data_IF_187794916036
#
_entry.id   IF_187794916036
#
_cell.length_a   1.000
_cell.length_b   1.000
_cell.length_c   1.000
_cell.angle_alpha   90.00
_cell.angle_beta   90.00
_cell.angle_gamma   90.00
#
_symmetry.space_group_name_H-M   'P 1'
#
loop_
_entity.id
_entity.type
_entity.pdbx_description
1 polymer ?
#
# COMPACT_ATOMS: atom_id res chain seq x y z
N UNK A 1 -26.76 19.24 -23.42
CA UNK A 1 -26.91 18.64 -21.63
C UNK A 1 -25.69 17.59 -21.24
N UNK A 2 -25.87 16.41 -21.98
CA UNK A 2 -24.85 15.60 -21.29
C UNK A 2 -23.49 16.00 -20.92
N UNK A 3 -22.86 16.68 -21.69
CA UNK A 3 -21.16 17.63 -22.19
C UNK A 3 -21.54 18.32 -20.41
N UNK A 4 -22.65 19.32 -20.92
CA UNK A 4 -23.08 20.27 -19.68
C UNK A 4 -22.29 19.63 -18.25
N UNK A 5 -23.15 18.55 -17.88
CA UNK A 5 -23.19 17.96 -16.78
C UNK A 5 -22.02 17.06 -16.19
N UNK A 6 -21.05 16.84 -17.38
CA UNK A 6 -20.27 16.05 -17.79
C UNK A 6 -18.93 17.29 -17.46
N UNK A 7 -18.91 18.33 -17.80
CA UNK A 7 -18.01 19.16 -18.02
C UNK A 7 -18.11 20.59 -16.18
N UNK A 8 -19.71 20.25 -15.74
CA UNK A 8 -19.82 21.00 -14.31
C UNK A 8 -19.90 19.99 -13.14
N UNK A 9 -19.76 18.42 -13.55
CA UNK A 9 -19.71 17.48 -12.35
C UNK A 9 -21.26 17.09 -11.56
N UNK A 10 -21.76 17.51 -12.52
CA UNK A 10 -23.54 16.92 -11.95
C UNK A 10 -24.27 16.29 -12.60
N UNK A 11 -24.84 15.53 -11.98
CA UNK A 11 -26.21 14.46 -12.48
C UNK A 11 -27.29 14.96 -12.61
N UNK A 12 -28.07 14.75 -13.40
CA UNK A 12 -29.88 15.24 -13.66
C UNK A 12 -30.48 13.84 -14.01
N UNK A 13 -31.63 13.68 -14.18
CA UNK A 13 -32.24 13.07 -14.11
C UNK A 13 -33.79 13.40 -14.97
N UNK A 14 -34.55 12.79 -15.90
CA UNK A 14 -35.37 13.08 -16.84
C UNK A 14 -36.56 13.35 -16.07
N UNK A 15 -37.69 13.96 -15.72
CA UNK A 15 -38.43 13.78 -14.81
C UNK A 15 -39.92 13.91 -15.73
N UNK A 16 -39.65 14.32 -17.01
CA UNK A 16 -40.90 14.35 -17.81
C UNK A 16 -40.12 14.00 -19.18
N UNK A 17 -40.29 13.03 -20.27
CA UNK A 17 -39.93 13.42 -21.54
C UNK A 17 -41.08 12.28 -22.45
N UNK A 18 -41.50 13.42 -23.47
CA UNK A 18 -42.40 12.99 -24.49
C UNK A 18 -42.27 13.73 -25.74
N UNK A 19 -42.85 13.35 -26.86
CA UNK A 19 -42.79 13.53 -27.89
C UNK A 19 -42.78 15.38 -28.02
N UNK A 20 -43.16 16.01 -27.29
CA UNK A 20 -43.23 17.15 -27.22
C UNK A 20 -42.71 18.27 -26.45
N UNK A 21 -42.26 17.40 -25.11
CA UNK A 21 -41.38 17.99 -24.00
C UNK A 21 -40.64 16.95 -23.48
N UNK A 22 -39.74 18.29 -23.18
CA UNK A 22 -38.08 17.42 -21.96
C UNK A 22 -38.24 18.23 -20.77
N UNK A 23 -38.25 17.97 -19.88
CA UNK A 23 -37.92 18.26 -18.47
C UNK A 23 -36.48 17.51 -17.85
N UNK A 24 -35.57 18.54 -17.69
CA UNK A 24 -34.14 17.95 -16.71
C UNK A 24 -34.29 18.29 -15.16
N UNK A 25 -33.93 17.88 -14.41
CA UNK A 25 -33.74 18.17 -13.27
C UNK A 25 -32.11 17.70 -12.06
N UNK A 26 -31.34 18.06 -11.46
CA UNK A 26 -30.43 17.74 -10.57
C UNK A 26 -31.08 16.81 -9.80
N UNK A 27 -30.38 15.57 -9.57
CA UNK A 27 -30.89 14.21 -8.58
C UNK A 27 -30.41 14.63 -7.50
N UNK A 28 -29.60 15.37 -7.32
CA UNK A 28 -29.97 15.91 -5.44
C UNK A 28 -31.38 17.13 -5.56
N UNK A 29 -32.61 16.49 -4.70
CA UNK A 29 -33.26 17.01 -4.27
C UNK A 29 -33.13 18.56 -3.91
N UNK A 30 -32.62 19.03 -3.41
CA UNK A 30 -32.40 20.51 -2.92
C UNK A 30 -31.91 21.39 -4.11
N UNK A 31 -31.83 21.17 -5.21
CA UNK A 31 -30.67 21.57 -6.05
C UNK A 31 -31.95 21.99 -6.94
N UNK A 32 -31.94 23.69 -7.09
CA UNK A 32 -32.54 24.37 -8.06
C UNK A 32 -32.60 24.05 -9.49
N UNK A 33 -31.59 23.46 -9.84
CA UNK A 33 -31.65 23.24 -11.03
C UNK A 33 -32.32 22.54 -12.08
N UNK A 34 -32.36 22.87 -13.04
CA UNK A 34 -33.42 22.58 -14.40
C UNK A 34 -33.80 23.26 -15.69
N UNK A 35 -33.98 22.19 -16.45
CA UNK A 35 -33.92 22.42 -17.89
C UNK A 35 -35.53 22.11 -18.06
N UNK A 36 -36.47 22.82 -19.00
CA UNK A 36 -37.81 23.09 -19.42
C UNK A 36 -37.38 23.00 -21.12
N UNK A 37 -37.64 22.65 -21.47
CA UNK A 37 -37.74 22.16 -23.18
C UNK A 37 -39.21 22.25 -23.88
N UNK A 38 -39.43 22.57 -24.94
CA UNK A 38 -40.55 22.12 -25.68
C UNK A 38 -40.80 22.29 -27.18
N UNK A 39 -40.95 20.82 -28.02
CA UNK A 39 -40.60 20.48 -29.46
C UNK A 39 -41.68 21.91 -30.19
N UNK A 40 -40.97 22.56 -31.16
CA UNK A 40 -41.59 22.97 -32.06
C UNK A 40 -42.03 22.73 -32.85
N UNK A 41 -42.98 23.10 -33.78
CA UNK A 41 -43.88 22.70 -34.81
C UNK A 41 -43.33 21.71 -36.19
N UNK A 42 -41.86 22.07 -36.09
CA UNK A 42 -40.96 21.22 -37.36
C UNK A 42 -40.76 20.02 -36.24
N UNK A 43 -40.95 20.01 -35.27
CA UNK A 43 -40.98 18.44 -35.07
C UNK A 43 -39.08 17.77 -34.45
N UNK A 44 -38.04 19.09 -35.43
CA UNK A 44 -36.53 19.19 -34.62
C UNK A 44 -36.22 20.20 -33.90
N UNK A 45 -36.55 21.45 -33.97
CA UNK A 45 -36.51 22.26 -33.18
C UNK A 45 -37.16 22.53 -31.64
N UNK A 46 -35.83 22.68 -30.43
CA UNK A 46 -36.48 22.50 -28.99
C UNK A 46 -36.62 24.52 -28.93
N UNK A 47 -37.68 24.57 -28.17
CA UNK A 47 -37.85 25.67 -27.58
C UNK A 47 -37.34 25.56 -26.28
N UNK A 48 -35.66 26.51 -25.54
CA UNK A 48 -35.73 26.28 -24.00
C UNK A 48 -37.35 27.12 -23.59
N UNK A 49 -37.72 27.12 -22.35
CA UNK A 49 -38.78 27.95 -21.92
C UNK A 49 -38.29 28.22 -20.34
N UNK A 50 -37.76 27.46 -19.99
CA UNK A 50 -37.07 27.78 -18.59
C UNK A 50 -35.85 27.00 -18.60
N UNK A 51 -34.73 27.87 -18.11
CA UNK A 51 -33.60 27.44 -17.41
C UNK A 51 -33.25 28.18 -16.06
N UNK A 52 -32.81 27.54 -15.48
CA UNK A 52 -32.37 27.94 -14.16
C UNK A 52 -30.55 27.24 -14.16
N UNK A 53 -29.43 27.78 -14.71
CA UNK A 53 -28.39 27.63 -14.58
C UNK A 53 -27.32 27.54 -13.67
N UNK A 54 -27.93 28.26 -12.32
CA UNK A 54 -27.22 28.14 -10.99
C UNK A 54 -27.13 26.57 -10.26
N UNK A 55 -26.62 26.51 -9.83
CA UNK A 55 -26.66 24.72 -8.82
C UNK A 55 -26.69 25.32 -7.54
N UNK A 56 -27.69 24.89 -6.54
CA UNK A 56 -27.84 25.15 -5.05
C UNK A 56 -26.99 24.01 -4.21
N UNK A 57 -26.51 22.72 -5.05
CA UNK A 57 -25.83 21.78 -4.63
C UNK A 57 -24.01 22.25 -4.82
N UNK A 58 -23.61 21.26 -3.27
CA UNK A 58 -22.22 20.68 -3.65
C UNK A 58 -22.16 19.45 -5.11
N UNK A 59 -21.03 19.60 -5.91
CA UNK A 59 -20.93 18.68 -6.73
C UNK A 59 -20.63 17.21 -6.11
N UNK A 60 -21.32 16.49 -6.86
CA UNK A 60 -21.96 15.25 -6.21
C UNK A 60 -20.93 14.31 -6.01
N UNK A 61 -19.67 14.31 -5.01
CA UNK A 61 -18.05 13.49 -5.00
C UNK A 61 -18.45 11.88 -5.23
N UNK A 62 -19.65 11.32 -5.26
CA UNK A 62 -19.16 9.91 -5.35
C UNK A 62 -20.21 9.72 -6.97
N UNK A 63 -20.99 10.73 -7.92
CA UNK A 63 -21.16 10.71 -8.90
C UNK A 63 -20.46 11.40 -10.33
N UNK A 64 -19.88 12.30 -10.05
CA UNK A 64 -19.35 13.33 -10.75
C UNK A 64 -19.36 13.13 -12.25
N UNK A 65 -19.77 11.65 -12.86
CA UNK A 65 -19.42 11.61 -14.36
C UNK A 65 -20.35 10.54 -14.79
N UNK A 66 -21.63 10.57 -13.87
CA UNK A 66 -22.81 9.17 -14.13
C UNK A 66 -23.25 9.51 -15.60
N UNK A 67 -23.49 10.81 -16.72
CA UNK A 67 -24.12 10.80 -17.60
C UNK A 67 -23.27 10.42 -18.83
N UNK A 68 -21.76 10.19 -18.52
CA UNK A 68 -20.31 9.54 -19.16
C UNK A 68 -20.47 8.27 -19.64
N UNK A 69 -21.56 7.62 -20.23
CA UNK A 69 -21.55 6.22 -20.30
C UNK A 69 -20.84 6.07 -21.98
N UNK A 70 -20.53 4.70 -22.33
CA UNK A 70 -19.56 4.23 -23.16
C UNK A 70 -20.27 4.78 -24.46
N UNK A 71 -21.25 4.68 -24.72
CA UNK A 71 -21.15 5.47 -26.34
C UNK A 71 -20.90 6.92 -26.17
N UNK A 72 -20.83 7.74 -25.50
CA UNK A 72 -21.10 8.70 -25.12
C UNK A 72 -19.32 8.91 -25.32
N UNK A 73 -18.60 8.15 -24.53
CA UNK A 73 -16.94 8.08 -24.78
C UNK A 73 -16.89 7.64 -26.33
N UNK A 74 -17.39 7.02 -27.06
CA UNK A 74 -17.15 6.79 -28.27
C UNK A 74 -17.35 7.37 -29.08
N UNK A 75 -18.36 8.33 -29.14
CA UNK A 75 -18.66 9.82 -29.64
C UNK A 75 -17.50 10.58 -29.80
N UNK A 76 -17.11 10.92 -28.88
CA UNK A 76 -16.00 11.81 -27.91
C UNK A 76 -14.43 11.62 -28.73
N UNK A 77 -14.68 10.12 -28.70
CA UNK A 77 -12.70 9.57 -29.16
C UNK A 77 -12.93 9.64 -30.24
N UNK A 78 -14.40 9.01 -31.51
CA UNK A 78 -14.51 8.43 -32.92
C UNK A 78 -13.16 9.58 -33.83
N UNK A 79 -13.82 10.61 -33.71
CA UNK A 79 -12.49 11.41 -34.42
C UNK A 79 -11.26 11.81 -34.65
N UNK A 80 -10.80 11.55 -32.98
CA UNK A 80 -9.54 11.70 -32.48
C UNK A 80 -8.65 10.67 -32.91
N UNK A 81 -9.01 8.83 -32.59
CA UNK A 81 -8.57 7.96 -33.37
C UNK A 81 -8.66 7.64 -34.43
N UNK A 82 -9.57 8.15 -35.68
CA UNK A 82 -9.38 8.00 -36.99
C UNK A 82 -7.78 9.00 -37.60
N UNK A 83 -7.64 10.51 -36.61
CA UNK A 83 -6.32 11.10 -36.75
C UNK A 83 -5.06 10.67 -36.21
N UNK A 84 -5.35 9.89 -35.28
CA UNK A 84 -4.12 9.25 -34.33
C UNK A 84 -4.49 7.27 -34.08
N UNK A 85 -4.23 6.80 -35.27
CA UNK A 85 -4.38 5.43 -35.84
C UNK A 85 -3.56 4.10 -34.95
N UNK A 86 -2.29 5.03 -35.21
CA UNK A 86 -1.02 4.36 -34.46
C UNK A 86 -1.29 4.52 -32.27
N UNK A 87 -2.32 5.49 -32.19
CA UNK A 87 -2.24 5.93 -30.95
C UNK A 87 -2.56 4.60 -29.82
N UNK A 88 -1.81 4.29 -28.99
CA UNK A 88 -1.82 3.23 -28.05
C UNK A 88 -2.92 3.24 -27.07
N UNK A 89 -3.89 2.24 -26.66
CA UNK A 89 -4.96 2.30 -25.82
C UNK A 89 -4.57 3.10 -24.07
N UNK A 90 -3.29 3.11 -23.73
CA UNK A 90 -3.16 3.86 -22.48
C UNK A 90 -2.87 5.33 -22.83
N UNK A 91 -2.49 5.87 -24.14
CA UNK A 91 -2.18 7.17 -24.57
C UNK A 91 -3.52 7.62 -24.54
N UNK A 92 -4.38 7.18 -24.98
CA UNK A 92 -6.07 7.57 -25.28
C UNK A 92 -6.42 7.76 -23.79
N UNK A 93 -6.25 6.63 -22.55
CA UNK A 93 -6.75 6.33 -21.48
C UNK A 93 -6.07 8.06 -21.07
N UNK A 94 -5.40 8.30 -21.17
CA UNK A 94 -4.54 9.47 -20.34
C UNK A 94 -4.76 10.34 -21.02
N UNK A 95 -5.57 10.42 -22.35
CA UNK A 95 -5.75 12.05 -23.26
C UNK A 95 -7.57 12.16 -22.24
N UNK A 96 -8.12 11.16 -22.43
CA UNK A 96 -9.64 10.78 -21.88
C UNK A 96 -9.49 11.47 -20.35
N UNK A 97 -8.79 10.91 -19.54
CA UNK A 97 -8.36 11.40 -18.47
C UNK A 97 -8.22 12.95 -17.98
N UNK A 98 -7.28 13.33 -19.01
CA UNK A 98 -6.70 15.35 -19.22
C UNK A 98 -8.18 15.59 -19.53
N UNK A 99 -8.29 15.11 -20.28
CA UNK A 99 -9.78 16.28 -21.54
C UNK A 99 -10.93 15.88 -20.35
N UNK A 100 -11.14 14.94 -19.55
CA UNK A 100 -12.57 14.72 -19.39
C UNK A 100 -12.68 14.44 -18.09
N UNK A 101 -11.76 14.49 -17.36
CA UNK A 101 -11.14 14.38 -15.49
C UNK A 101 -11.58 12.92 -15.20
N UNK A 102 -11.94 11.81 -15.87
CA UNK A 102 -12.44 10.83 -15.83
C UNK A 102 -12.02 9.93 -14.10
N UNK A 103 -10.85 9.61 -13.85
CA UNK A 103 -10.22 8.52 -13.23
C UNK A 103 -9.01 9.11 -12.35
N UNK A 104 -8.79 10.12 -11.54
CA UNK A 104 -8.23 11.07 -10.83
C UNK A 104 -9.04 10.22 -9.15
N UNK A 105 -10.08 10.58 -9.16
CA UNK A 105 -10.82 10.74 -8.04
C UNK A 105 -11.36 9.06 -7.52
N UNK A 106 -11.53 8.25 -8.64
CA UNK A 106 -11.95 6.99 -8.17
C UNK A 106 -10.62 5.94 -7.72
N UNK A 107 -9.69 6.33 -8.40
CA UNK A 107 -8.05 5.37 -7.85
C UNK A 107 -7.94 5.99 -6.60
N UNK A 108 -7.99 7.69 -6.07
CA UNK A 108 -7.25 7.86 -4.94
C UNK A 108 -8.60 7.81 -3.96
N UNK A 109 -10.09 7.24 -4.09
CA UNK A 109 -10.87 6.96 -3.02
C UNK A 109 -10.74 5.41 -3.07
N UNK A 110 -10.59 4.51 -3.83
CA UNK A 110 -10.70 3.05 -4.23
C UNK A 110 -9.39 2.79 -3.54
N UNK A 111 -7.73 2.67 -4.05
CA UNK A 111 -6.95 2.41 -3.39
C UNK A 111 -6.54 3.55 -2.70
N UNK A 112 -6.42 2.28 -1.18
CA UNK A 112 -6.17 3.06 -0.01
C UNK A 112 -4.94 3.75 -0.39
N UNK A 113 -4.43 5.19 -0.27
CA UNK A 113 -3.40 5.59 -0.18
C UNK A 113 -1.99 5.10 0.49
N UNK A 114 -1.50 4.54 -0.19
CA UNK A 114 -0.55 3.87 0.07
C UNK A 114 0.33 4.80 -0.51
N UNK A 115 1.10 5.79 0.50
CA UNK A 115 1.70 6.85 0.94
C UNK A 115 3.03 5.76 0.74
N UNK A 116 3.53 5.76 -0.60
CA UNK A 116 4.96 4.95 -0.66
C UNK A 116 6.21 6.06 -0.02
N UNK A 117 6.16 6.41 0.79
CA UNK A 117 7.88 7.25 1.10
C UNK A 117 8.84 6.03 0.89
N UNK A 118 9.59 6.80 -0.48
CA UNK A 118 10.99 6.18 -0.47
C UNK A 118 11.24 6.46 0.42
N UNK A 119 12.23 5.25 0.87
CA UNK A 119 12.90 4.91 2.16
C UNK A 119 14.01 6.05 2.56
N UNK A 120 14.08 6.78 1.78
CA UNK A 120 15.12 7.80 2.29
C UNK A 120 13.79 9.09 2.62
N UNK A 121 14.22 9.82 3.82
CA UNK A 121 15.20 11.07 4.42
C UNK A 121 14.73 11.21 5.94
N UNK A 122 14.28 10.42 6.45
CA UNK A 122 14.01 10.79 8.30
C UNK A 122 14.42 9.72 8.81
N UNK A 123 15.54 10.17 9.21
CA UNK A 123 16.32 9.16 10.16
C UNK A 123 15.20 8.16 11.34
N UNK A 124 13.71 7.72 11.24
CA UNK A 124 13.47 6.49 11.63
C UNK A 124 13.71 4.96 12.72
N UNK A 125 14.87 5.41 12.48
CA UNK A 125 15.86 3.91 12.71
C UNK A 125 16.27 4.06 14.27
N UNK A 126 15.24 5.30 15.19
CA UNK A 126 15.54 5.03 16.58
C UNK A 126 14.13 4.09 16.74
N UNK A 127 14.96 3.16 17.72
CA UNK A 127 13.66 2.22 18.81
C UNK A 127 13.30 2.40 19.36
N UNK A 128 13.81 3.62 20.48
CA UNK A 128 13.49 4.61 21.94
C UNK A 128 12.86 5.77 21.43
N UNK A 129 11.53 6.09 21.77
CA UNK A 129 11.12 7.17 21.64
C UNK A 129 12.10 8.62 22.29
N UNK A 130 12.74 8.62 23.60
CA UNK A 130 13.45 9.45 23.42
C UNK A 130 14.80 9.83 21.99
N UNK A 131 15.17 8.88 21.59
CA UNK A 131 16.09 9.10 20.80
C UNK A 131 15.21 9.71 19.49
N UNK A 132 14.01 8.89 19.07
CA UNK A 132 13.35 9.41 18.08
C UNK A 132 12.96 10.73 18.39
N UNK A 133 12.22 11.46 19.20
CA UNK A 133 12.45 12.54 19.88
C UNK A 133 13.07 13.82 19.47
N UNK A 134 14.41 13.14 20.01
CA UNK A 134 15.66 14.22 19.77
C UNK A 134 15.80 14.18 17.94
N UNK A 135 15.41 13.08 17.03
CA UNK A 135 15.55 13.67 15.64
C UNK A 135 14.29 13.82 15.55
N UNK A 136 12.93 14.16 16.02
CA UNK A 136 11.81 15.14 15.54
C UNK A 136 12.20 16.48 15.85
N UNK A 137 13.60 16.79 17.04
CA UNK A 137 13.26 17.90 17.34
C UNK A 137 14.78 18.66 16.32
N UNK A 138 15.47 17.98 16.28
CA UNK A 138 16.61 18.68 14.77
C UNK A 138 15.62 19.05 13.64
N UNK A 139 14.56 17.99 13.22
CA UNK A 139 14.07 17.99 12.13
C UNK A 139 13.16 18.99 12.25
N UNK A 140 12.59 19.66 13.28
CA UNK A 140 12.13 20.82 13.72
C UNK A 140 12.95 22.04 13.20
N UNK A 141 14.00 21.92 13.94
CA UNK A 141 15.45 23.00 13.71
C UNK A 141 15.41 23.54 11.95
N UNK A 142 15.78 22.12 11.24
CA UNK A 142 16.00 22.22 10.04
C UNK A 142 14.73 22.40 9.09
N UNK A 143 13.51 21.95 9.48
CA UNK A 143 12.38 22.14 8.43
C UNK A 143 11.13 22.03 9.33
N UNK A 144 10.40 23.18 10.09
CA UNK A 144 8.88 23.10 11.05
C UNK A 144 8.10 22.20 9.61
N UNK A 145 8.04 22.72 8.41
CA UNK A 145 6.89 22.00 7.52
C UNK A 145 6.82 20.67 7.54
N UNK A 146 8.09 20.21 7.63
CA UNK A 146 8.11 18.49 7.70
C UNK A 146 7.82 17.88 8.24
N UNK A 147 8.34 18.71 9.77
CA UNK A 147 7.74 18.02 11.25
C UNK A 147 6.47 18.16 11.04
N UNK A 148 5.45 19.26 10.40
CA UNK A 148 3.97 19.44 10.89
C UNK A 148 3.72 18.36 10.06
N UNK A 149 4.18 17.95 8.69
CA UNK A 149 3.27 17.33 7.82
C UNK A 149 3.61 15.92 7.97
N UNK A 150 4.86 15.51 8.70
CA UNK A 150 4.88 14.10 9.69
C UNK A 150 3.56 13.57 10.48
N UNK A 151 3.61 14.67 11.32
CA UNK A 151 2.82 14.92 12.62
C UNK A 151 1.22 14.23 12.05
N UNK A 152 0.94 14.71 11.37
CA UNK A 152 0.07 14.44 10.78
C UNK A 152 -0.62 12.73 10.39
N UNK A 153 0.59 12.13 10.78
CA UNK A 153 0.34 10.37 10.42
C UNK A 153 0.73 10.01 11.55
N UNK A 154 -0.39 9.16 12.26
CA UNK A 154 -0.05 8.19 13.34
C UNK A 154 1.33 8.06 13.58
N UNK A 155 2.30 8.22 14.83
CA UNK A 155 3.49 7.47 14.77
C UNK A 155 3.80 6.29 14.76
N UNK A 156 2.60 5.33 14.90
CA UNK A 156 2.98 3.69 14.63
C UNK A 156 3.07 3.32 13.56
N UNK A 157 2.61 4.40 12.39
CA UNK A 157 3.08 3.74 10.85
C UNK A 157 3.87 4.40 10.40
N UNK A 158 4.93 5.06 10.91
CA UNK A 158 6.00 5.46 10.72
C UNK A 158 7.34 5.34 11.71
N UNK A 159 7.00 5.41 12.78
CA UNK A 159 8.49 5.53 13.58
C UNK A 159 8.45 3.99 14.75
N UNK A 160 9.89 3.19 14.24
CA UNK A 160 9.83 2.06 14.77
C UNK A 160 9.52 2.38 16.54
N UNK A 161 9.95 3.58 17.10
CA UNK A 161 10.26 3.92 18.45
C UNK A 161 8.36 3.91 19.37
N UNK A 162 7.30 3.60 18.14
CA UNK A 162 6.03 3.59 18.21
C UNK A 162 5.36 2.34 17.89
N UNK A 163 6.53 1.51 16.98
CA UNK A 163 5.79 0.16 16.47
C UNK A 163 5.56 -0.78 17.81
N UNK A 164 4.38 -1.79 17.14
CA UNK A 164 3.86 -2.63 18.22
C UNK A 164 5.03 -4.00 18.61
N UNK A 165 5.19 -4.73 19.11
CA UNK A 165 6.26 -5.32 19.21
C UNK A 165 5.69 -7.19 19.34
N UNK A 166 4.56 -7.08 19.15
CA UNK A 166 3.75 -8.13 18.64
C UNK A 166 4.00 -8.71 17.36
N UNK A 167 3.86 -7.70 16.75
CA UNK A 167 4.01 -8.51 15.09
C UNK A 167 5.51 -8.48 15.01
N UNK A 168 6.58 -8.46 15.55
CA UNK A 168 8.21 -8.63 15.13
C UNK A 168 8.47 -8.53 14.22
N UNK A 169 8.30 -6.74 13.75
CA UNK A 169 8.74 -6.21 12.51
C UNK A 169 9.25 -5.17 12.89
N UNK A 170 10.46 -4.53 12.42
CA UNK A 170 10.39 -2.94 12.22
C UNK A 170 10.59 -2.55 10.91
N UNK A 171 9.94 -3.42 10.13
CA UNK A 171 10.24 -2.77 8.32
C UNK A 171 9.86 -1.66 8.36
N UNK A 172 10.07 -0.63 8.11
CA UNK A 172 9.50 0.66 7.60
C UNK A 172 10.41 0.89 5.76
N UNK A 173 10.36 0.07 5.43
CA UNK A 173 10.32 -0.15 4.11
C UNK A 173 8.95 -0.06 2.93
N UNK A 174 9.53 0.54 1.31
CA UNK A 174 8.50 0.56 0.63
C UNK A 174 8.46 -1.29 -0.11
N UNK A 175 9.81 -1.42 0.51
CA UNK A 175 9.80 -3.09 -0.61
C UNK A 175 9.12 -4.44 -0.82
N UNK A 176 7.82 -3.98 -0.30
CA UNK A 176 6.68 -5.14 -1.24
C UNK A 176 6.04 -3.96 -2.38
N UNK A 177 5.51 -2.82 -2.11
CA UNK A 177 5.32 -1.86 -2.98
C UNK A 177 6.69 -1.89 -4.23
N UNK A 178 7.88 -1.94 -3.72
CA UNK A 178 8.71 -1.87 -5.23
C UNK A 178 8.55 -3.35 -5.34
N UNK A 179 8.81 -4.63 -5.14
CA UNK A 179 8.32 -5.87 -5.86
C UNK A 179 7.30 -5.81 -6.05
N UNK A 180 6.35 -5.41 -5.74
CA UNK A 180 4.73 -5.99 -6.79
C UNK A 180 5.21 -4.84 -7.72
N UNK A 181 5.42 -3.39 -7.97
CA UNK A 181 5.96 -2.67 -9.09
C UNK A 181 6.99 -3.12 -10.02
N UNK A 182 7.74 -3.95 -9.65
CA UNK A 182 8.76 -4.38 -10.58
C UNK A 182 7.69 -5.62 -11.46
N UNK A 183 7.17 -6.41 -10.58
CA UNK A 183 6.29 -7.58 -11.32
C UNK A 183 5.58 -7.05 -12.46
N UNK A 184 4.25 -5.80 -11.92
CA UNK A 184 3.04 -5.29 -12.45
C UNK A 184 3.80 -4.14 -13.81
N UNK A 185 5.18 -3.97 -14.03
CA UNK A 185 5.56 -3.44 -15.05
C UNK A 185 5.80 -4.43 -16.62
N UNK A 186 6.24 -5.53 -16.14
CA UNK A 186 5.90 -6.22 -17.41
C UNK A 186 4.61 -7.06 -17.60
N UNK A 187 3.49 -6.79 -17.07
CA UNK A 187 2.23 -7.10 -17.69
C UNK A 187 0.85 -5.99 -17.31
N UNK A 188 1.27 -4.75 -17.19
CA UNK A 188 0.74 -3.46 -17.08
C UNK A 188 0.20 -2.96 -18.54
N UNK A 189 0.48 -3.68 -19.23
CA UNK A 189 0.35 -3.50 -20.58
C UNK A 189 -0.90 -4.23 -21.13
N UNK A 190 -1.11 -4.96 -20.72
CA UNK A 190 -1.99 -6.63 -21.10
C UNK A 190 -3.54 -6.25 -20.49
N UNK A 191 -4.44 -6.78 -21.56
CA UNK A 191 -5.55 -6.82 -21.07
C UNK A 191 -6.01 -6.97 -19.15
N UNK A 192 -6.65 -6.62 -18.93
CA UNK A 192 -7.26 -7.21 -17.62
C UNK A 192 -7.37 -8.21 -17.35
N UNK A 193 -8.33 -9.27 -18.13
CA UNK A 193 -7.83 -10.91 -17.89
C UNK A 193 -6.17 -11.28 -17.87
N UNK A 194 -5.63 -10.90 -19.22
CA UNK A 194 -4.56 -11.24 -19.26
C UNK A 194 -3.33 -10.61 -18.04
N UNK A 195 -3.46 -9.62 -17.51
CA UNK A 195 -2.79 -9.17 -16.30
C UNK A 195 -3.67 -9.97 -14.97
N UNK A 196 -4.10 -10.21 -14.66
CA UNK A 196 -4.98 -11.45 -13.61
C UNK A 196 -4.33 -12.47 -13.63
N UNK A 197 -4.06 -13.45 -14.70
CA UNK A 197 -4.18 -14.62 -15.44
C UNK A 197 -1.84 -14.69 -15.13
N UNK A 198 -1.77 -13.81 -15.43
CA UNK A 198 -0.28 -13.29 -15.24
C UNK A 198 0.34 -13.10 -14.01
N UNK A 199 -0.32 -12.33 -13.52
CA UNK A 199 0.23 -12.22 -12.19
C UNK A 199 -0.34 -13.20 -11.20
N UNK A 200 -1.11 -14.13 -11.64
CA UNK A 200 -1.22 -15.54 -11.00
C UNK A 200 0.00 -16.56 -11.67
N UNK A 201 0.03 -16.57 -12.36
CA UNK A 201 1.17 -16.96 -13.07
C UNK A 201 2.45 -17.30 -12.53
N UNK A 202 3.18 -15.67 -11.78
CA UNK A 202 4.02 -15.25 -11.19
C UNK A 202 3.76 -15.58 -9.44
N UNK A 203 2.62 -15.16 -9.53
CA UNK A 203 2.47 -15.50 -7.25
C UNK A 203 2.50 -17.21 -7.46
N UNK A 204 1.80 -18.05 -7.88
CA UNK A 204 2.22 -19.62 -8.38
C UNK A 204 3.53 -19.96 -8.51
N UNK A 205 4.41 -19.67 -9.39
CA UNK A 205 5.85 -19.47 -9.66
C UNK A 205 6.51 -19.31 -8.20
N UNK A 206 6.32 -18.25 -7.32
CA UNK A 206 6.95 -17.43 -6.19
C UNK A 206 6.36 -18.47 -4.83
N UNK A 207 5.31 -19.52 -5.07
CA UNK A 207 4.50 -20.12 -4.10
C UNK A 207 5.36 -21.47 -4.11
N UNK A 208 4.94 -22.16 -5.46
CA UNK A 208 6.00 -23.18 -5.73
C UNK A 208 7.81 -23.18 -5.16
N UNK A 209 8.36 -22.31 -5.59
CA UNK A 209 9.60 -21.75 -5.49
C UNK A 209 10.11 -21.78 -4.15
N UNK A 210 9.83 -21.03 -3.40
CA UNK A 210 9.37 -21.03 -1.45
C UNK A 210 9.39 -22.33 -1.02
N UNK A 211 8.40 -23.47 -1.59
CA UNK A 211 7.77 -24.63 -0.79
C UNK A 211 9.45 -25.22 -1.42
N UNK A 212 9.75 -25.70 -2.61
CA UNK A 212 11.36 -26.53 -3.19
C UNK A 212 12.24 -25.71 -2.28
N UNK A 213 12.15 -24.64 -1.58
CA UNK A 213 13.78 -24.31 -1.03
C UNK A 213 13.31 -24.60 0.58
N UNK A 214 11.60 -24.83 0.87
CA UNK A 214 11.75 -25.08 2.20
C UNK A 214 11.65 -26.66 2.56
N UNK A 215 11.98 -27.70 1.10
CA UNK A 215 12.35 -29.01 1.38
C UNK A 215 14.12 -28.82 1.88
N UNK A 216 14.51 -28.14 1.47
CA UNK A 216 15.70 -28.14 1.91
C UNK A 216 16.63 -28.06 3.30
N UNK A 217 15.51 -27.06 3.73
CA UNK A 217 15.51 -26.58 5.06
C UNK A 217 15.28 -27.90 6.39
N UNK A 218 15.77 -28.04 7.47
CA UNK A 218 15.27 -28.68 8.64
C UNK A 218 14.52 -28.18 9.22
N UNK A 219 14.05 -29.52 10.18
CA UNK A 219 12.86 -29.20 10.79
C UNK A 219 13.43 -28.64 12.03
N UNK A 220 11.84 -27.71 12.69
CA UNK A 220 12.49 -27.38 13.99
C UNK A 220 13.75 -25.97 14.28
N UNK A 221 14.61 -25.49 12.87
CA UNK A 221 15.25 -24.63 13.45
C UNK A 221 14.82 -23.77 12.45
N UNK A 222 15.74 -22.52 12.26
CA UNK A 222 15.88 -21.24 12.09
C UNK A 222 15.65 -21.00 10.24
N UNK A 223 15.13 -20.47 9.91
CA UNK A 223 15.28 -19.73 8.20
C UNK A 223 16.67 -19.31 8.28
N UNK A 224 17.66 -19.59 7.03
CA UNK A 224 18.69 -19.18 6.86
C UNK A 224 19.05 -17.79 7.13
N UNK A 225 18.32 -17.23 6.61
CA UNK A 225 18.38 -15.50 6.60
C UNK A 225 18.47 -14.97 8.17
N UNK A 226 17.44 -15.81 9.18
CA UNK A 226 17.73 -15.74 10.61
C UNK A 226 19.12 -16.04 11.36
N UNK A 227 19.99 -16.96 10.84
CA UNK A 227 20.91 -17.08 11.14
C UNK A 227 22.09 -16.57 10.52
N UNK A 228 21.67 -16.08 9.41
CA UNK A 228 23.18 -14.94 9.01
C UNK A 228 23.24 -13.98 9.58
N UNK A 229 21.80 -13.22 10.18
CA UNK A 229 21.92 -12.08 10.64
C UNK A 229 22.35 -12.25 12.33
N UNK A 230 22.49 -13.74 12.83
CA UNK A 230 22.86 -13.86 14.39
C UNK A 230 24.13 -13.93 14.05
N UNK A 231 24.94 -15.00 12.93
CA UNK A 231 26.33 -14.91 12.78
C UNK A 231 27.05 -13.90 12.35
N UNK A 232 26.50 -13.23 11.89
CA UNK A 232 26.95 -11.54 11.64
C UNK A 232 27.38 -10.91 13.18
N UNK A 233 26.27 -10.80 14.18
CA UNK A 233 26.64 -10.10 14.83
C UNK A 233 27.07 -10.67 16.57
N UNK A 234 27.80 -12.14 15.71
CA UNK A 234 28.57 -12.57 16.79
C UNK A 234 30.28 -12.89 17.06
N UNK A 235 30.70 -12.22 16.38
CA UNK A 235 31.95 -11.15 16.33
C UNK A 235 32.12 -9.62 17.17
N UNK A 236 31.46 -9.06 17.72
CA UNK A 236 31.17 -7.94 18.05
C UNK A 236 31.68 -7.85 20.05
N UNK A 237 32.49 -7.43 20.07
CA UNK A 237 32.78 -7.18 21.55
C UNK A 237 32.36 -6.67 22.55
N UNK A 238 31.76 -7.60 23.77
CA UNK A 238 31.34 -6.68 24.59
C UNK A 238 31.82 -7.66 26.35
N UNK A 239 31.72 -6.22 27.63
CA UNK A 239 32.29 -6.80 28.33
C UNK A 239 30.51 -6.95 29.17
N UNK A 240 30.40 -8.39 29.57
CA UNK A 240 29.44 -8.99 30.21
C UNK A 240 29.45 -9.48 31.66
N UNK A 241 28.50 -8.85 32.56
CA UNK A 241 28.56 -9.04 34.12
C UNK A 241 26.87 -9.31 34.05
N UNK A 242 27.10 -10.60 35.56
CA UNK A 242 25.56 -10.59 35.64
C UNK A 242 24.97 -9.69 36.72
N UNK A 243 23.52 -9.73 36.59
CA UNK A 243 22.65 -8.77 37.30
C UNK A 243 21.90 -9.91 38.18
N UNK A 244 21.18 -10.75 37.33
CA UNK A 244 20.53 -11.65 38.46
C UNK A 244 20.66 -13.74 37.75
N UNK A 245 19.93 -14.02 38.00
CA UNK A 245 19.71 -15.58 37.77
C UNK A 245 19.96 -15.51 36.40
N UNK A 246 18.51 -14.43 35.76
CA UNK A 246 18.44 -14.64 34.09
C UNK A 246 18.77 -13.27 33.37
N UNK A 247 18.90 -12.45 34.23
CA UNK A 247 19.55 -10.66 33.83
C UNK A 247 20.92 -10.74 33.45
N UNK A 248 21.45 -10.30 32.31
CA UNK A 248 23.02 -9.57 32.29
C UNK A 248 22.79 -8.33 32.14
N UNK A 249 23.87 -7.87 32.29
CA UNK A 249 24.79 -6.10 31.91
C UNK A 249 25.10 -6.32 31.12
N UNK A 250 25.23 -6.06 29.51
CA UNK A 250 25.96 -5.75 28.36
C UNK A 250 26.61 -4.48 28.25
N UNK A 251 27.81 -4.28 28.20
CA UNK A 251 28.91 -2.71 28.56
C UNK A 251 29.58 -2.77 27.14
N UNK A 252 29.29 -1.91 25.84
CA UNK A 252 30.53 -1.75 24.94
C UNK A 252 31.43 -1.13 25.30
N UNK A 253 32.63 -1.91 24.87
CA UNK A 253 33.91 -1.80 25.43
C UNK A 253 34.46 -0.10 24.68
N UNK A 254 33.96 0.21 23.92
CA UNK A 254 34.26 1.38 23.32
C UNK A 254 33.50 2.74 23.84
N UNK A 255 32.00 2.62 23.42
CA UNK A 255 31.39 3.67 24.15
C UNK A 255 30.84 3.71 25.41
N UNK A 256 31.45 2.67 26.50
CA UNK A 256 30.69 2.04 27.54
C UNK A 256 29.48 2.02 28.12
N UNK A 257 28.63 2.87 26.99
CA UNK A 257 27.46 2.11 27.20
C UNK A 257 26.65 1.03 27.49
N UNK A 258 25.86 0.88 28.30
CA UNK A 258 25.25 -0.37 29.01
C UNK A 258 24.05 -1.06 28.60
N UNK A 259 23.64 -2.02 28.40
CA UNK A 259 22.50 -2.49 28.32
C UNK A 259 22.07 -3.79 28.46
N UNK A 260 20.73 -3.93 29.96
CA UNK A 260 20.56 -4.96 30.03
C UNK A 260 19.43 -5.61 29.77
N UNK A 261 19.86 -7.36 29.94
CA UNK A 261 19.27 -8.15 28.82
C UNK A 261 18.45 -8.91 29.77
N UNK A 262 17.30 -9.34 29.81
CA UNK A 262 16.70 -10.51 30.78
C UNK A 262 16.35 -12.12 29.58
N UNK A 263 17.28 -12.84 29.90
CA UNK A 263 16.99 -14.14 28.63
C UNK A 263 15.61 -14.96 29.32
N UNK A 264 14.78 -14.82 30.36
CA UNK A 264 13.68 -15.52 30.64
C UNK A 264 12.67 -14.67 30.28
N UNK A 265 12.85 -13.92 30.08
CA UNK A 265 11.63 -12.64 29.16
C UNK A 265 11.86 -12.40 28.24
N UNK A 266 13.46 -12.81 27.72
CA UNK A 266 13.11 -12.37 26.04
C UNK A 266 13.35 -11.22 25.83
N UNK A 267 13.88 -10.01 26.35
CA UNK A 267 14.01 -8.58 26.46
C UNK A 267 15.54 -8.00 26.74
N UNK A 268 15.98 -6.89 26.13
CA UNK A 268 16.80 -5.91 26.11
C UNK A 268 16.54 -5.20 25.89
N UNK A 269 17.07 -4.03 27.16
CA UNK A 269 16.78 -2.80 26.88
C UNK A 269 17.24 -2.03 25.70
N UNK A 270 17.72 -2.50 24.78
CA UNK A 270 18.38 -1.49 23.49
C UNK A 270 16.35 -1.63 22.16
N UNK A 271 15.23 -2.19 23.21
CA UNK A 271 14.25 -2.85 22.13
C UNK A 271 14.15 -3.79 21.42
N UNK A 272 15.21 -3.69 20.53
CA UNK A 272 15.52 -3.79 19.30
C UNK A 272 15.51 -5.89 18.96
N UNK A 273 14.92 -6.71 20.27
CA UNK A 273 15.08 -8.02 20.46
C UNK A 273 13.48 -8.44 20.61
N UNK A 274 12.66 -7.10 20.94
CA UNK A 274 11.26 -7.66 21.45
C UNK A 274 10.56 -6.60 20.00
N UNK A 275 11.55 -5.58 19.44
CA UNK A 275 10.62 -5.33 18.01
C UNK A 275 10.99 -6.42 16.87
N UNK A 276 12.05 -6.65 16.56
CA UNK A 276 12.03 -7.73 16.08
C UNK A 276 11.89 -9.40 15.86
N UNK A 277 11.53 -9.61 16.93
CA UNK A 277 12.13 -10.77 17.85
C UNK A 277 13.24 -11.65 17.38
N UNK A 278 14.35 -10.89 16.98
CA UNK A 278 15.54 -11.50 16.60
C UNK A 278 16.96 -11.05 17.89
N UNK A 279 17.56 -11.88 18.34
CA UNK A 279 18.20 -11.32 19.64
C UNK A 279 19.54 -9.97 18.82
N UNK A 280 19.25 -8.57 19.32
CA UNK A 280 20.41 -7.93 18.63
C UNK A 280 21.72 -8.63 19.35
N UNK A 281 22.33 -7.44 19.22
CA UNK A 281 23.85 -8.00 19.36
C UNK A 281 24.47 -8.06 21.32
N UNK A 282 23.37 -7.53 21.98
CA UNK A 282 23.77 -7.42 23.17
C UNK A 282 23.32 -8.65 24.05
N UNK A 283 22.00 -9.50 24.06
CA UNK A 283 21.70 -10.90 23.85
C UNK A 283 22.92 -11.93 23.48
N UNK A 284 22.93 -11.81 22.12
CA UNK A 284 24.04 -12.55 21.30
C UNK A 284 25.69 -12.64 22.28
N UNK A 285 26.17 -11.14 22.83
CA UNK A 285 27.35 -11.65 23.26
C UNK A 285 27.01 -12.52 24.90
N UNK A 286 25.93 -12.10 25.77
CA UNK A 286 25.47 -12.83 26.97
C UNK A 286 25.28 -14.62 26.61
N UNK A 287 24.60 -14.69 25.51
CA UNK A 287 24.02 -16.30 24.96
C UNK A 287 25.35 -17.17 25.22
N UNK A 288 26.37 -16.63 23.87
CA UNK A 288 27.43 -17.11 23.35
C UNK A 288 28.20 -17.89 24.11
N UNK A 289 28.73 -17.26 25.58
CA UNK A 289 29.51 -18.15 25.88
C UNK A 289 28.55 -19.10 27.22
N UNK A 290 27.67 -18.98 27.52
CA UNK A 290 26.95 -19.61 28.48
C UNK A 290 26.40 -21.34 27.52
N UNK A 291 26.34 -21.01 26.30
CA UNK A 291 26.17 -22.15 25.39
C UNK A 291 27.00 -23.28 25.95
N UNK A 292 26.33 -24.17 26.25
CA UNK A 292 27.31 -25.82 25.74
C UNK A 292 27.28 -26.05 24.02
N UNK A 293 28.17 -26.18 23.64
CA UNK A 293 28.13 -26.96 22.06
C UNK A 293 26.90 -27.08 21.71
N UNK A 294 26.38 -26.44 21.13
CA UNK A 294 25.03 -27.05 20.07
C UNK A 294 23.55 -26.73 20.75
N UNK A 295 23.10 -25.61 21.23
CA UNK A 295 21.48 -25.29 21.45
C UNK A 295 21.66 -24.37 20.46
N UNK A 296 20.55 -24.30 19.91
CA UNK A 296 20.08 -23.91 18.64
C UNK A 296 19.29 -22.51 19.09
N UNK A 297 19.49 -21.46 18.08
CA UNK A 297 19.38 -19.82 18.48
C UNK A 297 17.78 -19.89 18.55
N UNK A 298 17.58 -20.80 17.22
CA UNK A 298 15.53 -20.96 17.49
C UNK A 298 14.75 -21.04 18.90
N UNK A 299 15.28 -21.22 20.38
CA UNK A 299 14.64 -20.80 21.04
C UNK A 299 14.63 -19.76 21.51
N UNK A 300 15.55 -18.91 20.91
CA UNK A 300 15.96 -17.51 21.43
C UNK A 300 15.05 -16.40 20.27
N UNK A 301 14.96 -16.69 19.46
CA UNK A 301 14.13 -16.51 17.99
C UNK A 301 12.30 -16.46 17.89
N UNK A 302 11.54 -15.09 17.78
CA UNK A 302 10.26 -15.58 17.43
C UNK A 302 10.21 -16.83 16.63
N UNK A 303 8.87 -17.41 16.83
CA UNK A 303 8.61 -18.72 16.02
C UNK A 303 8.56 -18.26 14.71
N UNK A 304 8.24 -16.73 13.96
CA UNK A 304 7.90 -16.05 12.68
C UNK A 304 9.27 -16.52 11.64
N UNK A 305 10.28 -16.56 12.77
CA UNK A 305 11.41 -17.20 12.07
C UNK A 305 11.98 -18.36 12.11
N UNK A 306 10.69 -19.62 12.62
CA UNK A 306 11.23 -21.16 12.08
C UNK A 306 10.60 -21.28 10.83
N UNK A 307 11.59 -22.37 10.28
CA UNK A 307 11.16 -23.43 8.73
C UNK A 307 9.67 -23.74 8.87
N UNK A 308 9.01 -23.72 10.45
CA UNK A 308 7.54 -24.15 10.12
C UNK A 308 7.05 -22.39 9.93
N UNK A 309 6.93 -21.60 10.42
CA UNK A 309 6.18 -20.71 10.18
C UNK A 309 6.47 -20.36 8.40
N UNK A 310 7.44 -20.17 7.82
CA UNK A 310 7.88 -20.42 6.23
C UNK A 310 7.24 -20.96 5.77
N UNK A 311 7.46 -21.84 5.86
CA UNK A 311 6.41 -23.12 5.43
C UNK A 311 4.59 -23.35 5.40
N UNK A 312 4.38 -22.68 7.04
CA UNK A 312 3.15 -22.29 7.15
C UNK A 312 2.54 -20.99 5.90
N UNK A 313 3.49 -20.11 5.89
CA UNK A 313 3.08 -19.09 4.95
C UNK A 313 3.03 -19.32 4.22
N UNK A 314 3.98 -20.39 3.09
CA UNK A 314 4.10 -21.02 1.69
C UNK A 314 2.95 -21.64 1.46
N UNK A 315 2.82 -22.64 2.41
CA UNK A 315 1.60 -24.14 2.06
C UNK A 315 0.41 -23.46 1.10
N UNK A 316 0.06 -22.49 0.56
CA UNK A 316 -1.19 -22.35 -0.36
C UNK A 316 -0.83 -22.51 -1.86
N UNK A 317 -2.30 -22.73 -2.54
CA UNK A 317 -1.84 -22.95 -3.74
C UNK A 317 -2.43 -22.06 -4.10
N UNK A 318 -2.26 -21.48 -5.60
CA UNK A 318 -2.61 -20.74 -6.50
C UNK A 318 -3.03 -21.18 -8.23
N UNK A 319 -4.03 -21.27 -8.13
CA UNK A 319 -4.48 -22.44 -9.65
C UNK A 319 -4.43 -21.02 -10.91
N UNK A 320 -3.87 -21.38 -11.94
CA UNK A 320 -3.81 -20.65 -13.28
C UNK A 320 -5.28 -20.52 -13.35
N UNK A 321 -5.74 -19.37 -14.41
CA UNK A 321 -7.13 -19.28 -15.16
C UNK A 321 -7.09 -20.70 -15.89
N UNK A 322 -8.35 -21.28 -16.13
CA UNK A 322 -8.56 -21.74 -17.30
C UNK A 322 -8.61 -21.32 -18.88
N UNK A 323 -8.34 -22.25 -19.69
CA UNK A 323 -8.15 -21.39 -21.14
C UNK A 323 -8.92 -20.99 -21.33
N UNK A 324 -9.25 -20.03 -22.38
CA UNK A 324 -10.65 -19.29 -22.42
C UNK A 324 -11.68 -19.69 -23.57
N UNK A 325 -10.72 -20.90 -23.99
CA UNK A 325 -12.26 -21.83 -24.55
C UNK A 325 -12.80 -22.59 -23.36
N UNK A 326 -12.42 -22.60 -21.96
CA UNK A 326 -13.30 -23.50 -21.14
C UNK A 326 -13.97 -22.40 -20.38
N UNK A 327 -13.87 -21.02 -20.69
CA UNK A 327 -15.11 -20.54 -19.79
C UNK A 327 -16.20 -20.44 -20.13
N UNK A 328 -17.15 -20.67 -19.30
CA UNK A 328 -18.76 -20.61 -19.65
C UNK A 328 -19.21 -19.33 -20.27
N UNK A 329 -19.88 -20.09 -21.27
CA UNK A 329 -20.50 -18.79 -22.27
C UNK A 329 -21.85 -17.81 -21.55
#
# INVERSE_FOLDING_TARGET
MKNLAIYQKFSYEQVRNNKSRIQLKCKDKECGWRVYCTVMSDKHTFKLRNFVETHTCEADEKNRNAQAKAPWVADKLEGFLRSHPQMRPKDLMLEVLNQFGASLDGFVQGCRPVVGLDGCFLKAKAYKVPEHDLFMDQLEEDDLKVKEWLDREPKSCRARAHFDVTSKCDAITNNFSESFNNWILKIRDKLLIQFVDKYSLAVMSLLHQRREISCEMPDNELIPTADDVIARLEHTRYKVSGVSLTAYCAINIKSEKKFVVDLSKQECQCIVWQMTGLPCVHPIVVIRPLRPRKESWARYCSPYYHVNAFRATYAGFIFPFDNEEDWGK
#
